data_IF_404279131608
#
_entry.id   IF_404279131608
#
_cell.length_a   1.000
_cell.length_b   1.000
_cell.length_c   1.000
_cell.angle_alpha   90.00
_cell.angle_beta   90.00
_cell.angle_gamma   90.00
#
_symmetry.space_group_name_H-M   'P 1'
#
loop_
_entity.id
_entity.type
_entity.pdbx_description
1 polymer ?
#
# COMPACT_ATOMS: atom_id res chain seq x y z
N UNK A 1 -8.27 -37.38 17.90
CA UNK A 1 -7.98 -36.65 16.50
C UNK A 1 -6.47 -36.00 16.64
N UNK A 2 -5.88 -36.12 15.50
CA UNK A 2 -3.92 -35.95 15.49
C UNK A 2 -4.41 -35.07 14.37
N UNK A 3 -4.40 -33.52 14.56
CA UNK A 3 -4.39 -32.14 13.85
C UNK A 3 -2.93 -31.47 14.22
N UNK A 4 -2.32 -30.97 12.78
CA UNK A 4 -1.05 -30.27 12.85
C UNK A 4 -1.05 -29.11 12.18
N UNK A 5 -0.43 -28.34 13.40
CA UNK A 5 -0.28 -26.69 12.65
C UNK A 5 0.73 -26.61 11.74
N UNK A 6 0.56 -25.72 10.86
CA UNK A 6 1.80 -25.05 9.98
C UNK A 6 2.32 -24.04 10.07
N UNK A 7 3.23 -23.67 10.51
CA UNK A 7 4.17 -22.27 11.03
C UNK A 7 4.07 -21.29 9.54
N UNK A 8 4.26 -22.11 8.47
CA UNK A 8 4.43 -21.05 7.20
C UNK A 8 2.86 -20.43 6.73
N UNK A 9 1.84 -21.42 6.71
CA UNK A 9 0.74 -21.46 6.57
C UNK A 9 -0.70 -20.56 7.46
N UNK A 10 0.00 -20.69 8.66
CA UNK A 10 -0.67 -20.69 10.05
C UNK A 10 -2.38 -21.18 9.55
N UNK A 11 -2.06 -22.63 9.61
CA UNK A 11 -3.45 -22.97 9.34
C UNK A 11 -3.16 -25.13 10.01
N UNK A 12 -4.08 -25.40 10.44
CA UNK A 12 -3.93 -26.54 11.01
C UNK A 12 -4.51 -27.66 9.67
N UNK A 13 -3.39 -28.70 9.67
CA UNK A 13 -3.87 -29.52 8.86
C UNK A 13 -4.27 -31.09 9.52
N UNK A 14 -4.87 -32.23 9.07
CA UNK A 14 -5.08 -33.25 9.82
C UNK A 14 -3.79 -34.02 9.01
N UNK A 15 -3.19 -34.87 10.18
CA UNK A 15 -2.70 -36.51 10.13
C UNK A 15 -3.21 -37.42 10.83
N UNK A 16 -4.27 -37.71 10.96
CA UNK A 16 -4.87 -38.62 11.37
C UNK A 16 -5.21 -40.20 10.51
N UNK A 17 -5.06 -40.05 9.02
CA UNK A 17 -5.07 -40.92 8.04
C UNK A 17 -4.21 -41.44 7.50
N UNK A 18 -2.74 -40.67 6.98
CA UNK A 18 -2.07 -40.64 6.45
C UNK A 18 -0.75 -40.83 6.87
N UNK A 19 -1.39 -39.99 8.05
CA UNK A 19 0.05 -39.26 8.99
C UNK A 19 1.45 -38.78 8.00
N UNK A 20 2.67 -39.54 8.13
CA UNK A 20 3.68 -38.92 7.42
C UNK A 20 3.22 -38.02 6.05
N UNK A 21 2.69 -39.03 4.89
CA UNK A 21 1.54 -39.12 3.67
C UNK A 21 0.90 -37.80 3.67
N UNK A 22 0.22 -37.15 4.36
CA UNK A 22 -0.44 -36.13 4.73
C UNK A 22 0.59 -34.86 4.84
N UNK A 23 1.65 -35.39 5.50
CA UNK A 23 2.87 -33.70 5.68
C UNK A 23 3.49 -33.61 4.68
N UNK A 24 4.08 -34.90 3.70
CA UNK A 24 4.46 -34.92 2.53
C UNK A 24 3.59 -34.46 1.18
N UNK A 25 1.72 -34.24 1.70
CA UNK A 25 0.63 -33.49 0.69
C UNK A 25 0.89 -32.25 1.03
N UNK A 26 0.67 -31.68 2.05
CA UNK A 26 0.92 -30.48 2.47
C UNK A 26 2.12 -29.67 1.89
N UNK A 27 3.23 -30.36 2.22
CA UNK A 27 4.48 -29.78 1.84
C UNK A 27 4.49 -29.36 0.59
N UNK A 28 4.35 -30.31 -0.49
CA UNK A 28 4.34 -30.10 -2.16
C UNK A 28 3.03 -29.74 -2.52
N UNK A 29 2.02 -29.41 -1.50
CA UNK A 29 0.60 -28.49 -1.81
C UNK A 29 1.20 -26.90 -2.64
N UNK A 30 0.03 -26.78 -3.36
CA UNK A 30 0.52 -25.36 -4.06
C UNK A 30 0.32 -24.12 -3.41
N UNK A 31 -0.26 -24.32 -2.29
CA UNK A 31 -0.60 -23.50 -1.18
C UNK A 31 0.39 -23.14 -0.76
N UNK A 32 1.32 -24.24 -0.12
CA UNK A 32 2.48 -23.98 0.91
C UNK A 32 3.42 -23.58 -0.03
N UNK A 33 3.27 -24.20 -1.28
CA UNK A 33 4.89 -23.43 -2.15
C UNK A 33 4.48 -22.03 -2.59
N UNK A 34 3.06 -21.68 -2.67
CA UNK A 34 2.66 -20.26 -2.97
C UNK A 34 3.05 -19.18 -1.73
N UNK A 35 3.24 -19.68 -0.49
CA UNK A 35 3.42 -19.15 0.63
C UNK A 35 4.82 -18.81 0.70
N UNK A 36 5.63 -20.03 0.42
CA UNK A 36 7.10 -19.82 0.71
C UNK A 36 7.79 -18.62 -0.56
N UNK A 37 6.81 -18.62 -1.58
CA UNK A 37 7.44 -18.12 -2.90
C UNK A 37 6.43 -16.75 -2.46
N UNK A 38 6.03 -16.26 -1.72
CA UNK A 38 5.34 -14.85 -1.40
C UNK A 38 6.34 -14.51 0.15
N UNK A 39 6.85 -15.21 1.07
CA UNK A 39 7.69 -14.31 1.77
C UNK A 39 9.24 -14.36 1.26
N UNK A 40 9.25 -15.54 0.29
CA UNK A 40 10.97 -15.62 -0.05
C UNK A 40 10.91 -13.72 -1.06
N UNK A 41 9.40 -13.74 -2.10
CA UNK A 41 9.49 -12.62 -2.54
C UNK A 41 9.18 -10.51 -1.76
N UNK A 42 8.95 -11.06 -1.01
CA UNK A 42 8.23 -10.00 0.28
C UNK A 42 9.75 -9.51 1.12
N UNK A 43 9.58 -8.12 0.68
CA UNK A 43 10.76 -7.64 1.36
C UNK A 43 10.15 -6.86 2.58
N UNK A 44 10.73 -6.35 3.63
CA UNK A 44 10.43 -5.56 4.81
C UNK A 44 10.35 -4.23 4.02
N UNK A 45 8.93 -3.68 4.96
CA UNK A 45 8.90 -2.38 4.44
C UNK A 45 9.85 -1.79 5.29
N UNK A 46 10.25 -1.75 6.18
CA UNK A 46 11.61 -0.82 6.61
C UNK A 46 11.76 -0.62 5.95
N UNK A 47 12.37 -1.07 4.37
CA UNK A 47 13.24 -0.75 3.02
C UNK A 47 12.73 0.52 2.86
N UNK A 48 11.33 0.62 2.62
CA UNK A 48 10.79 1.64 2.05
C UNK A 48 11.16 2.94 2.91
N UNK A 49 11.29 3.01 4.23
CA UNK A 49 11.34 4.43 5.22
C UNK A 49 13.10 4.49 5.08
N UNK A 50 13.28 5.90 5.12
CA UNK A 50 14.49 6.51 5.22
C UNK A 50 15.15 6.01 6.88
N UNK A 51 16.24 5.64 6.75
CA UNK A 51 16.96 4.85 7.93
C UNK A 51 17.92 5.86 8.64
N UNK A 52 17.02 7.21 8.18
CA UNK A 52 18.13 8.34 8.86
C UNK A 52 17.14 8.64 10.40
N UNK A 53 18.14 8.92 11.38
CA UNK A 53 17.55 9.37 12.84
C UNK A 53 17.24 10.92 12.79
N UNK A 54 17.53 11.97 11.58
CA UNK A 54 17.46 13.23 11.84
C UNK A 54 16.42 13.15 10.20
N UNK A 55 15.58 14.40 10.20
CA UNK A 55 15.16 14.87 8.85
C UNK A 55 15.69 15.88 8.26
N UNK A 56 15.87 15.62 6.66
CA UNK A 56 16.57 16.52 6.18
C UNK A 56 15.92 18.02 6.43
N UNK A 57 16.21 19.04 5.37
CA UNK A 57 15.62 20.19 5.63
C UNK A 57 14.50 20.10 4.64
N UNK A 58 15.17 19.10 3.68
CA UNK A 58 14.53 19.10 2.21
C UNK A 58 13.01 17.98 2.64
N UNK A 59 13.39 17.70 4.13
CA UNK A 59 12.01 16.25 4.95
C UNK A 59 11.24 17.23 5.21
N UNK A 60 11.81 18.50 6.04
CA UNK A 60 10.77 19.19 6.34
C UNK A 60 9.91 19.77 5.57
N UNK A 61 10.47 20.70 4.39
CA UNK A 61 9.54 20.99 3.38
C UNK A 61 8.66 20.54 2.58
N UNK A 62 9.31 19.08 2.54
CA UNK A 62 7.44 17.92 1.81
C UNK A 62 6.41 17.93 3.09
N UNK A 63 7.57 17.82 4.13
CA UNK A 63 6.48 17.51 5.07
C UNK A 63 5.04 18.89 5.52
N UNK A 64 6.25 19.91 5.61
CA UNK A 64 5.58 20.70 5.48
C UNK A 64 4.30 21.14 4.36
N UNK A 65 4.37 20.86 2.87
CA UNK A 65 3.64 20.81 1.82
C UNK A 65 3.03 19.81 1.91
N UNK A 66 2.88 18.94 2.41
CA UNK A 66 1.97 17.78 2.81
C UNK A 66 1.05 17.94 3.96
N UNK A 67 1.01 18.90 4.64
CA UNK A 67 0.23 19.31 5.87
C UNK A 67 -0.43 20.56 5.44
N UNK A 68 -0.17 21.06 4.44
CA UNK A 68 -0.86 22.18 3.68
C UNK A 68 -2.25 21.42 2.82
N UNK A 69 -1.45 20.98 1.93
CA UNK A 69 -2.61 20.17 1.24
C UNK A 69 -3.70 19.18 2.17
N UNK A 70 -3.13 18.42 3.30
CA UNK A 70 -3.85 17.83 4.04
C UNK A 70 -4.78 18.78 4.66
N UNK A 71 -4.14 19.96 5.00
CA UNK A 71 -5.30 21.14 5.84
C UNK A 71 -6.88 21.57 4.80
N UNK A 72 -5.71 22.22 3.45
CA UNK A 72 -6.51 22.26 2.18
C UNK A 72 -7.75 21.31 1.86
N UNK A 73 -7.30 20.15 1.98
CA UNK A 73 -8.06 19.01 1.19
C UNK A 73 -9.54 19.00 2.14
N UNK A 74 -9.26 19.19 3.36
CA UNK A 74 -10.23 18.89 4.90
C UNK A 74 -11.07 20.28 4.54
N UNK A 75 -10.72 21.78 4.54
CA UNK A 75 -11.30 22.76 4.58
C UNK A 75 -12.05 23.30 3.53
N UNK A 76 -11.60 22.68 1.88
CA UNK A 76 -12.13 23.14 0.72
C UNK A 76 -12.93 21.88 -0.38
N UNK A 77 -13.54 21.22 0.95
CA UNK A 77 -14.61 19.61 0.64
C UNK A 77 -15.00 19.42 -0.60
N UNK A 78 -13.55 18.78 -0.87
CA UNK A 78 -13.32 18.74 -2.52
C UNK A 78 -14.70 18.82 -3.86
N UNK A 79 -15.21 19.82 -3.95
CA UNK A 79 -16.72 20.08 -4.78
C UNK A 79 -15.39 19.90 -6.31
N UNK A 80 -16.09 18.61 -7.13
CA UNK A 80 -15.29 18.98 -8.66
C UNK A 80 -15.20 20.44 -9.48
N UNK A 81 -15.73 21.18 -8.67
CA UNK A 81 -15.69 22.40 -9.15
C UNK A 81 -13.88 22.98 -8.70
N UNK A 82 -13.82 23.09 -7.57
CA UNK A 82 -12.60 23.29 -6.89
C UNK A 82 -11.36 22.75 -7.20
N UNK A 83 -10.95 22.45 -8.69
CA UNK A 83 -9.98 22.00 -8.63
C UNK A 83 -8.85 22.42 -9.35
N UNK A 84 -9.52 24.03 -9.29
CA UNK A 84 -8.63 25.03 -9.95
C UNK A 84 -7.81 25.81 -8.86
N UNK A 85 -8.37 25.70 -7.14
CA UNK A 85 -7.40 25.82 -6.88
C UNK A 85 -6.60 24.79 -6.32
N UNK A 86 -6.82 23.37 -5.81
CA UNK A 86 -5.77 22.36 -5.46
C UNK A 86 -4.90 22.70 -6.69
N UNK A 87 -4.86 22.71 -8.30
CA UNK A 87 -4.07 22.53 -9.54
C UNK A 87 -3.34 23.74 -8.96
N UNK A 88 -3.55 24.79 -8.54
CA UNK A 88 -2.24 25.70 -7.66
C UNK A 88 -1.87 25.33 -6.46
N UNK A 89 -2.12 24.64 -5.83
CA UNK A 89 -1.21 24.45 -4.99
C UNK A 89 -0.79 23.60 -5.32
N UNK A 90 -1.08 22.48 -6.28
CA UNK A 90 -0.28 21.26 -6.73
C UNK A 90 1.12 22.03 -7.44
N UNK A 91 0.99 23.34 -8.08
CA UNK A 91 2.03 23.79 -8.56
C UNK A 91 2.97 24.74 -7.80
N UNK A 92 2.29 25.11 -6.64
CA UNK A 92 3.33 25.86 -5.79
C UNK A 92 4.28 24.66 -4.54
N UNK A 93 4.00 23.56 -4.92
CA UNK A 93 4.29 22.66 -3.85
C UNK A 93 4.73 21.41 -4.19
N UNK A 94 4.64 20.93 -5.85
CA UNK A 94 4.88 19.43 -6.20
C UNK A 94 5.45 19.87 -7.52
N UNK A 95 4.76 20.24 -8.63
CA UNK A 95 5.05 20.45 -9.82
C UNK A 95 4.90 21.79 -10.54
N UNK A 96 5.70 22.80 -10.72
CA UNK A 96 5.07 24.56 -11.35
C UNK A 96 4.46 24.21 -12.89
N UNK A 97 4.29 22.46 -13.76
CA UNK A 97 3.71 22.43 -14.80
C UNK A 97 2.72 21.49 -15.00
N UNK A 98 2.24 21.21 -12.91
CA UNK A 98 1.15 20.47 -13.37
C UNK A 98 0.22 21.11 -14.12
N UNK A 99 -0.53 20.92 -14.43
CA UNK A 99 -1.83 21.30 -15.26
C UNK A 99 -3.14 19.96 -15.23
N UNK A 100 -4.46 20.31 -14.80
CA UNK A 100 -5.19 19.62 -14.57
C UNK A 100 -6.71 19.69 -15.61
N UNK A 101 -7.00 19.33 -16.66
CA UNK A 101 -8.29 20.22 -17.16
C UNK A 101 -9.35 19.58 -16.89
N UNK A 102 -10.01 20.19 -17.07
CA UNK A 102 -11.55 20.53 -16.51
C UNK A 102 -12.50 19.75 -17.64
N UNK A 103 -12.18 18.19 -17.07
CA UNK A 103 -13.65 17.54 -18.09
C UNK A 103 -14.63 18.09 -18.18
N UNK A 104 -15.10 18.52 -19.69
CA UNK A 104 -16.52 18.93 -19.93
C UNK A 104 -17.18 17.68 -19.75
N UNK A 105 -18.32 17.07 -18.80
CA UNK A 105 -19.18 16.12 -19.03
C UNK A 105 -20.19 17.25 -19.76
N UNK A 106 -20.21 17.69 -21.06
CA UNK A 106 -21.28 18.23 -21.24
C UNK A 106 -22.15 17.36 -21.45
N UNK A 107 -22.84 17.41 -20.59
CA UNK A 107 -24.69 16.33 -20.59
C UNK A 107 -25.27 17.08 -21.59
N UNK A 108 -24.93 16.30 -23.08
CA UNK A 108 -26.00 17.00 -23.92
C UNK A 108 -27.28 17.51 -23.21
N UNK A 109 -28.02 18.25 -23.64
CA UNK A 109 -29.18 18.42 -23.49
C UNK A 109 -30.86 17.83 -23.48
#
# INVERSE_FOLDING_TARGET
>A
MSDVESFVLRTEFSVSHSGARDIEQHLNSKKHKNADRAAALSSSLLTFFKKSNAPTSKDLDIAATEGVWAYYTIQENHSFRSNNCASKLIQSCFDPKFTCARTKSNLLQ
#
